data_IF_129516825693
#
_entry.id   IF_129516825693
#
_cell.length_a   1.000
_cell.length_b   1.000
_cell.length_c   1.000
_cell.angle_alpha   90.00
_cell.angle_beta   90.00
_cell.angle_gamma   90.00
#
_symmetry.space_group_name_H-M   'P 1'
#
loop_
_entity.id
_entity.type
_entity.pdbx_description
1 polymer ?
#
# COMPACT_ATOMS: atom_id res chain seq x y z
N UNK A 1 2.21 -5.61 -16.71
CA UNK A 1 3.15 -6.85 -17.05
C UNK A 1 3.31 -6.11 -18.94
N UNK A 2 3.27 -5.50 -19.36
CA UNK A 2 3.58 -4.77 -20.77
C UNK A 2 4.97 -3.77 -20.18
N UNK A 3 4.66 -2.78 -19.27
CA UNK A 3 6.33 -2.23 -18.85
C UNK A 3 7.63 -3.50 -18.17
N UNK A 4 7.12 -4.31 -17.67
CA UNK A 4 8.19 -5.53 -17.07
C UNK A 4 8.41 -6.42 -18.52
N UNK A 5 7.69 -6.47 -19.21
CA UNK A 5 8.49 -7.30 -20.35
C UNK A 5 9.30 -6.50 -21.25
N UNK A 6 8.74 -4.75 -21.35
CA UNK A 6 9.50 -4.05 -22.46
C UNK A 6 10.94 -3.81 -21.49
N UNK A 7 10.59 -3.64 -20.30
CA UNK A 7 12.00 -3.59 -19.64
C UNK A 7 13.32 -4.74 -19.67
N UNK A 8 12.61 -5.86 -19.57
CA UNK A 8 13.69 -6.85 -19.66
C UNK A 8 13.95 -7.12 -21.52
N UNK A 9 13.00 -6.74 -22.36
CA UNK A 9 13.73 -7.14 -23.64
C UNK A 9 14.10 -5.89 -23.71
N UNK A 10 14.38 -4.65 -23.46
CA UNK A 10 15.26 -3.46 -23.74
C UNK A 10 16.30 -4.03 -22.91
N UNK A 11 16.62 -4.66 -21.72
CA UNK A 11 17.29 -5.02 -20.66
C UNK A 11 18.52 -6.30 -20.78
N UNK A 12 18.11 -6.91 -21.02
CA UNK A 12 18.88 -8.15 -22.19
C UNK A 12 19.80 -8.07 -22.86
N UNK A 13 19.91 -6.94 -24.05
CA UNK A 13 20.52 -6.86 -24.57
C UNK A 13 21.72 -5.98 -24.14
N UNK A 14 21.46 -5.43 -23.19
CA UNK A 14 22.40 -4.53 -22.73
C UNK A 14 23.36 -5.02 -21.76
N UNK A 15 22.63 -5.71 -21.00
CA UNK A 15 23.85 -6.88 -20.49
C UNK A 15 24.59 -8.06 -20.45
N UNK A 16 24.03 -8.26 -21.81
CA UNK A 16 24.73 -9.15 -22.69
C UNK A 16 25.78 -8.84 -23.55
N UNK A 17 25.77 -7.22 -23.98
CA UNK A 17 26.79 -6.35 -24.51
C UNK A 17 27.89 -6.50 -23.76
N UNK A 18 27.62 -6.28 -21.90
CA UNK A 18 28.19 -6.08 -21.05
C UNK A 18 28.95 -7.27 -20.51
N UNK A 19 28.13 -8.06 -20.24
CA UNK A 19 29.08 -9.51 -19.70
C UNK A 19 29.12 -10.68 -20.84
N UNK A 20 30.27 -10.65 -21.58
CA UNK A 20 30.81 -11.70 -22.51
C UNK A 20 31.99 -12.54 -21.74
N UNK A 21 31.68 -13.66 -21.51
CA UNK A 21 32.45 -14.97 -21.20
C UNK A 21 31.86 -16.23 -21.26
N UNK A 22 32.78 -16.93 -20.23
CA UNK A 22 32.17 -18.57 -20.39
C UNK A 22 31.17 -18.26 -18.96
N UNK A 23 30.54 -19.31 -19.48
CA UNK A 23 28.70 -19.66 -18.44
C UNK A 23 28.97 -19.34 -17.56
N UNK A 24 29.78 -19.57 -16.84
CA UNK A 24 29.68 -18.73 -15.42
C UNK A 24 29.70 -17.50 -14.56
N UNK A 25 30.22 -16.64 -15.67
CA UNK A 25 30.33 -15.30 -15.69
C UNK A 25 29.31 -14.52 -15.38
N UNK A 26 27.86 -14.58 -15.83
CA UNK A 26 26.91 -14.35 -15.98
C UNK A 26 26.14 -14.62 -14.46
N UNK A 27 26.73 -15.99 -13.57
CA UNK A 27 25.82 -15.88 -12.47
C UNK A 27 27.06 -15.44 -11.45
N UNK A 28 28.22 -15.25 -11.72
CA UNK A 28 28.62 -14.37 -10.70
C UNK A 28 28.77 -12.68 -10.53
N UNK A 29 28.03 -12.92 -11.94
CA UNK A 29 27.31 -10.87 -12.22
C UNK A 29 25.97 -10.48 -11.61
N UNK A 30 25.33 -11.85 -11.76
CA UNK A 30 23.68 -12.04 -11.38
C UNK A 30 23.41 -11.80 -10.08
N UNK A 31 24.32 -13.01 -9.34
CA UNK A 31 23.67 -13.59 -7.98
C UNK A 31 24.03 -12.39 -7.04
N UNK A 32 25.13 -11.45 -6.94
CA UNK A 32 25.18 -10.66 -5.83
C UNK A 32 23.68 -9.40 -5.75
N UNK A 33 23.55 -8.93 -7.03
CA UNK A 33 22.38 -8.23 -7.13
C UNK A 33 21.39 -8.90 -6.87
N UNK A 34 20.67 -10.02 -7.66
CA UNK A 34 19.71 -10.78 -6.89
C UNK A 34 19.66 -10.99 -5.47
N UNK A 35 21.22 -11.55 -5.22
CA UNK A 35 20.68 -11.80 -3.62
C UNK A 35 20.74 -10.54 -2.38
N UNK A 36 20.88 -9.24 -2.68
CA UNK A 36 21.04 -7.74 -2.05
C UNK A 36 19.27 -7.68 -2.44
N UNK A 37 18.63 -7.69 -3.73
CA UNK A 37 17.42 -7.54 -3.90
C UNK A 37 16.28 -8.44 -2.93
N UNK A 38 16.62 -9.80 -3.00
CA UNK A 38 15.61 -10.64 -2.43
C UNK A 38 15.88 -10.35 -0.62
N UNK A 39 17.24 -10.11 -0.30
CA UNK A 39 17.57 -10.18 0.83
C UNK A 39 16.84 -8.89 1.42
N UNK A 40 16.73 -7.75 0.47
CA UNK A 40 16.42 -6.29 1.45
C UNK A 40 14.57 -6.58 1.06
N UNK A 41 14.29 -7.26 0.05
CA UNK A 41 12.88 -7.44 -0.06
C UNK A 41 12.20 -8.10 1.17
N UNK A 42 13.08 -9.45 1.52
CA UNK A 42 13.18 -10.19 2.60
C UNK A 42 12.73 -9.42 4.23
N UNK A 43 13.80 -9.22 4.15
CA UNK A 43 13.92 -7.92 5.39
C UNK A 43 12.72 -6.88 5.16
N UNK A 44 12.16 -6.07 3.84
CA UNK A 44 10.93 -5.18 4.38
C UNK A 44 9.86 -5.79 4.73
N UNK A 45 9.46 -7.12 3.72
CA UNK A 45 8.27 -7.78 3.77
C UNK A 45 8.18 -8.48 5.23
N UNK A 46 9.56 -9.01 5.90
CA UNK A 46 9.62 -9.33 7.37
C UNK A 46 9.20 -8.44 8.74
N UNK A 47 9.59 -7.28 8.28
CA UNK A 47 9.86 -6.22 9.34
C UNK A 47 8.84 -4.47 9.20
N UNK A 48 8.68 -4.28 8.11
CA UNK A 48 8.01 -3.10 7.33
C UNK A 48 6.76 -3.27 7.08
N UNK A 49 6.67 -4.42 6.78
CA UNK A 49 5.26 -4.67 5.91
C UNK A 49 4.37 -4.99 6.69
N UNK A 50 4.95 -5.82 7.96
CA UNK A 50 3.69 -6.20 9.11
C UNK A 50 3.36 -4.54 9.56
N UNK A 51 4.28 -3.90 9.75
CA UNK A 51 3.82 -2.50 10.87
C UNK A 51 3.47 -1.53 10.33
N UNK A 52 3.59 -1.63 8.72
CA UNK A 52 2.49 -0.70 7.57
C UNK A 52 1.31 -1.23 7.42
N UNK A 53 0.78 -2.62 7.60
CA UNK A 53 -0.29 -2.99 7.58
C UNK A 53 -0.92 -2.94 9.03
N UNK A 54 -0.68 -3.37 10.01
CA UNK A 54 -1.11 -2.92 11.19
C UNK A 54 -1.38 -1.76 11.39
N UNK A 55 -0.55 -0.41 11.17
CA UNK A 55 -0.76 0.71 10.85
C UNK A 55 -1.81 1.63 9.89
N UNK A 56 -1.98 0.68 9.23
CA UNK A 56 -3.00 1.03 7.55
C UNK A 56 -4.66 0.74 8.23
N UNK A 57 -4.37 -0.67 8.94
CA UNK A 57 -5.34 -1.61 9.42
C UNK A 57 -6.49 -0.70 10.49
N UNK A 58 -5.70 -0.33 11.85
CA UNK A 58 -5.68 0.91 12.63
C UNK A 58 -6.68 1.99 12.05
N UNK A 59 -5.65 2.62 10.93
CA UNK A 59 -6.02 3.96 10.33
C UNK A 59 -6.98 3.70 9.72
N UNK A 60 -7.61 2.69 9.20
CA UNK A 60 -8.57 2.68 8.41
C UNK A 60 -10.25 2.77 9.33
N UNK A 61 -10.03 1.65 10.34
CA UNK A 61 -10.60 1.93 11.55
C UNK A 61 -10.80 3.02 11.97
N UNK A 62 -9.86 4.06 12.72
CA UNK A 62 -10.07 4.76 13.72
C UNK A 62 -10.76 6.21 12.49
N UNK A 63 -10.42 6.12 11.10
CA UNK A 63 -11.15 7.21 10.27
C UNK A 63 -12.37 7.00 10.24
N UNK A 64 -13.01 5.55 9.85
CA UNK A 64 -14.03 4.87 9.77
C UNK A 64 -14.99 4.92 11.10
N UNK A 65 -14.50 4.71 12.42
CA UNK A 65 -15.35 5.39 13.87
C UNK A 65 -15.02 6.79 13.93
N UNK A 66 -14.63 7.69 13.09
CA UNK A 66 -14.60 9.36 13.81
C UNK A 66 -15.96 9.31 12.81
N UNK A 67 -15.96 8.77 11.19
CA UNK A 67 -16.65 9.63 10.65
C UNK A 67 -18.60 8.75 10.93
N UNK A 68 -18.37 7.71 11.41
CA UNK A 68 -19.79 6.98 12.65
C UNK A 68 -20.37 7.74 13.03
N UNK A 69 -19.17 8.10 13.92
CA UNK A 69 -19.74 9.11 15.47
C UNK A 69 -19.95 10.79 14.62
N UNK A 70 -19.51 11.10 13.84
CA UNK A 70 -19.79 12.05 12.92
C UNK A 70 -20.97 12.39 12.67
N UNK A 71 -21.45 11.47 11.58
CA UNK A 71 -22.87 10.77 11.01
C UNK A 71 -24.16 10.92 12.12
N UNK A 72 -23.50 10.06 13.39
CA UNK A 72 -24.43 9.92 14.50
C UNK A 72 -25.00 11.26 15.11
N UNK A 73 -23.49 12.21 15.30
CA UNK A 73 -23.78 13.50 15.40
C UNK A 73 -24.47 14.49 14.44
N UNK A 74 -24.62 14.01 13.30
CA UNK A 74 -25.25 14.96 12.31
C UNK A 74 -27.05 14.53 12.52
N UNK A 75 -26.95 13.22 12.71
CA UNK A 75 -28.62 12.81 12.51
C UNK A 75 -28.84 12.97 13.87
N UNK A 76 -28.84 12.76 15.20
CA UNK A 76 -28.89 13.47 16.53
C UNK A 76 -29.53 15.03 16.53
N UNK A 77 -28.46 15.74 15.86
CA UNK A 77 -28.49 16.77 15.36
C UNK A 77 -30.41 17.31 14.47
N UNK A 78 -30.00 16.89 13.64
CA UNK A 78 -31.10 17.04 12.58
C UNK A 78 -32.82 16.36 13.30
N UNK A 79 -32.59 15.04 14.11
CA UNK A 79 -33.45 14.82 14.86
C UNK A 79 -34.01 15.48 16.36
N UNK A 80 -32.69 16.26 16.86
CA UNK A 80 -33.37 17.23 17.83
C UNK A 80 -34.33 18.76 17.21
N UNK A 81 -33.55 18.77 16.11
CA UNK A 81 -34.15 20.50 15.62
C UNK A 81 -35.58 20.02 15.40
N UNK A 82 -35.82 19.04 14.65
CA UNK A 82 -37.35 18.31 14.29
C UNK A 82 -38.11 18.24 15.40
N UNK A 83 -37.72 17.69 15.99
CA UNK A 83 -38.82 17.09 17.47
C UNK A 83 -38.58 18.45 18.31
N UNK A 84 -37.74 19.45 18.24
CA UNK A 84 -37.98 20.85 19.21
C UNK A 84 -39.00 21.60 18.26
N UNK A 85 -38.84 21.68 16.83
CA UNK A 85 -39.92 22.72 15.94
C UNK A 85 -41.27 21.65 15.93
N UNK A 86 -41.69 21.03 16.39
CA UNK A 86 -42.85 20.16 16.03
C UNK A 86 -43.78 20.15 17.64
N UNK A 87 -42.31 20.46 18.45
CA UNK A 87 -43.24 20.39 20.17
C UNK A 87 -43.87 22.47 20.06
N UNK A 88 -42.89 23.07 19.65
CA UNK A 88 -43.68 24.43 19.65
C UNK A 88 -44.55 24.55 18.34
N UNK A 89 -45.08 23.74 17.15
CA UNK A 89 -46.54 24.10 16.81
C UNK A 89 -47.82 23.58 17.44
N UNK A 90 -47.25 22.41 18.77
CA UNK A 90 -48.15 21.99 19.37
C UNK A 90 -48.79 22.64 20.07
N UNK A 91 -48.35 24.24 20.44
CA UNK A 91 -48.53 25.46 21.75
C UNK A 91 -49.73 25.98 21.08
#
# INVERSE_FOLDING_TARGET
>A
MLGAIHGINTGIPYLQNRVKGPKWLPFLVGLPPLLMFSGASAAFGGYALPSFAQLTVTSYYAASSASHYGISLLTRYVEEFHTSRGQQESR
#
